data_IF_120487379627
#
_entry.id   IF_120487379627
#
_cell.length_a   1.000
_cell.length_b   1.000
_cell.length_c   1.000
_cell.angle_alpha   90.00
_cell.angle_beta   90.00
_cell.angle_gamma   90.00
#
_symmetry.space_group_name_H-M   'P 1'
#
loop_
_entity.id
_entity.type
_entity.pdbx_description
1 polymer ?
#
# COMPACT_ATOMS: atom_id res chain seq x y z
N UNK A 1 -16.42 -27.43 -22.28
CA UNK A 1 -16.23 -26.25 -21.67
C UNK A 1 -15.00 -24.84 -21.73
N UNK A 2 -15.39 -24.53 -21.78
CA UNK A 2 -13.96 -23.20 -22.00
C UNK A 2 -13.28 -22.56 -21.09
N UNK A 3 -11.83 -22.46 -20.95
CA UNK A 3 -11.52 -22.31 -20.01
C UNK A 3 -11.68 -20.56 -19.73
N UNK A 4 -11.98 -20.38 -18.52
CA UNK A 4 -12.08 -18.95 -18.24
C UNK A 4 -10.91 -17.75 -18.49
N UNK A 5 -10.74 -17.36 -18.99
CA UNK A 5 -9.48 -16.18 -19.38
C UNK A 5 -9.30 -15.46 -17.74
N UNK A 6 -8.70 -15.93 -16.92
CA UNK A 6 -8.03 -15.34 -15.73
C UNK A 6 -7.12 -13.78 -16.37
N UNK A 7 -8.40 -13.04 -15.86
CA UNK A 7 -7.89 -11.44 -16.30
C UNK A 7 -6.50 -11.39 -15.16
N UNK A 8 -5.71 -10.91 -16.20
CA UNK A 8 -4.26 -10.04 -15.96
C UNK A 8 -4.77 -9.52 -14.26
N UNK A 9 -5.40 -8.83 -14.08
CA UNK A 9 -5.58 -8.46 -12.84
C UNK A 9 -4.98 -8.81 -11.44
N UNK A 10 -5.60 -10.57 -11.49
CA UNK A 10 -5.33 -11.33 -10.50
C UNK A 10 -3.69 -11.62 -10.55
N UNK A 11 -3.06 -11.71 -10.92
CA UNK A 11 -1.56 -12.14 -11.19
C UNK A 11 -0.88 -11.05 -10.75
N UNK A 12 -0.91 -9.29 -10.50
CA UNK A 12 -0.20 -8.47 -10.48
C UNK A 12 -0.86 -8.74 -8.29
N UNK A 13 -1.76 -8.86 -8.34
CA UNK A 13 -2.55 -8.82 -6.86
C UNK A 13 -1.62 -9.79 -5.83
N UNK A 14 -1.78 -10.76 -6.31
CA UNK A 14 -0.62 -11.77 -5.54
C UNK A 14 0.47 -11.16 -5.59
N UNK A 15 1.09 -11.14 -6.38
CA UNK A 15 2.49 -10.53 -6.17
C UNK A 15 2.97 -9.34 -5.15
N UNK A 16 1.98 -8.37 -5.00
CA UNK A 16 1.87 -7.52 -4.23
C UNK A 16 2.10 -7.57 -2.78
N UNK A 17 0.99 -8.70 -2.49
CA UNK A 17 0.84 -9.56 -0.93
C UNK A 17 2.40 -9.96 -0.61
N UNK A 18 3.01 -10.59 -1.74
CA UNK A 18 3.75 -11.46 -1.28
C UNK A 18 4.98 -10.21 -1.14
N UNK A 19 5.39 -9.27 -1.81
CA UNK A 19 6.15 -8.59 -1.70
C UNK A 19 6.08 -7.64 -0.62
N UNK A 20 4.91 -7.47 0.54
CA UNK A 20 3.69 -6.81 1.64
C UNK A 20 4.60 -7.68 2.81
N UNK A 21 4.47 -8.82 2.27
CA UNK A 21 5.35 -9.46 3.54
C UNK A 21 6.25 -9.49 4.02
N UNK A 22 7.12 -9.47 2.58
CA UNK A 22 8.96 -9.02 2.81
C UNK A 22 9.03 -7.93 3.57
N UNK A 23 8.09 -6.83 2.83
CA UNK A 23 8.95 -5.78 3.73
C UNK A 23 8.44 -5.27 5.27
N UNK A 24 7.27 -6.06 5.71
CA UNK A 24 6.73 -6.91 7.45
C UNK A 24 7.97 -7.39 7.85
N UNK A 25 8.68 -8.12 7.22
CA UNK A 25 9.40 -8.86 8.20
C UNK A 25 10.99 -7.78 8.28
N UNK A 26 11.45 -7.47 7.45
CA UNK A 26 12.59 -6.45 7.07
C UNK A 26 13.25 -5.00 6.41
N UNK A 27 11.55 -4.79 6.30
CA UNK A 27 11.56 -3.06 6.36
C UNK A 27 11.38 -1.97 7.63
N UNK A 28 10.79 -1.24 6.69
CA UNK A 28 10.43 0.10 7.78
C UNK A 28 8.90 0.56 7.35
N UNK A 29 8.07 0.29 7.81
CA UNK A 29 6.67 0.81 7.98
C UNK A 29 5.91 1.17 8.69
N UNK A 30 4.96 2.93 8.20
CA UNK A 30 4.10 2.80 9.67
C UNK A 30 2.48 2.63 8.74
N UNK A 31 1.89 1.90 10.02
CA UNK A 31 0.28 1.72 9.97
C UNK A 31 -0.55 3.06 10.15
N UNK A 32 -1.86 2.96 9.74
CA UNK A 32 -2.75 3.76 9.57
C UNK A 32 -2.79 5.29 9.19
N UNK A 33 -3.80 6.12 9.39
CA UNK A 33 -3.98 7.17 8.67
C UNK A 33 -3.42 8.54 9.38
N UNK A 34 -2.99 8.95 10.30
CA UNK A 34 -2.56 9.65 11.13
C UNK A 34 -1.03 9.59 11.33
N UNK A 35 -0.65 8.43 11.50
CA UNK A 35 1.28 8.30 11.13
C UNK A 35 1.17 8.43 9.45
N UNK A 36 0.74 7.88 8.73
CA UNK A 36 1.19 7.85 6.91
C UNK A 36 0.67 9.58 6.80
N UNK A 37 0.27 10.38 7.68
CA UNK A 37 0.18 11.79 7.05
C UNK A 37 1.46 12.57 8.01
N UNK A 38 1.97 11.78 8.90
CA UNK A 38 3.14 12.22 9.56
C UNK A 38 4.56 12.11 9.12
N UNK A 39 4.48 10.68 8.27
CA UNK A 39 5.49 10.48 7.49
C UNK A 39 5.66 11.49 5.87
N UNK A 40 4.35 11.41 5.37
CA UNK A 40 4.00 12.23 4.75
C UNK A 40 4.97 13.99 4.71
N UNK A 41 4.70 14.27 5.97
CA UNK A 41 4.83 15.77 6.08
C UNK A 41 6.15 15.68 6.26
N UNK A 42 6.91 14.66 7.27
CA UNK A 42 8.69 14.84 7.61
C UNK A 42 8.90 14.43 5.49
N UNK A 43 8.98 13.95 4.77
CA UNK A 43 9.29 13.22 3.68
C UNK A 43 10.14 12.24 3.66
N UNK A 44 9.88 11.27 4.67
CA UNK A 44 10.31 10.03 5.12
C UNK A 44 9.47 8.87 4.43
N UNK A 45 8.50 9.09 3.92
CA UNK A 45 7.62 7.89 3.28
C UNK A 45 8.10 8.09 1.88
N UNK A 46 8.23 6.66 1.33
CA UNK A 46 8.93 6.64 -0.41
C UNK A 46 7.57 5.91 -0.81
N UNK A 47 6.61 4.71 -0.43
CA UNK A 47 5.36 4.30 -0.40
C UNK A 47 4.12 4.82 0.06
N UNK A 48 3.15 4.94 -0.61
CA UNK A 48 1.72 4.62 0.08
C UNK A 48 0.73 4.03 -0.49
N UNK A 49 0.30 2.71 0.44
CA UNK A 49 -0.75 1.64 0.09
C UNK A 49 -2.30 2.14 0.90
N UNK A 50 -3.11 2.31 -0.36
CA UNK A 50 -4.31 2.90 0.41
C UNK A 50 -5.54 2.00 -0.34
N UNK A 51 -6.22 1.21 0.99
CA UNK A 51 -7.43 0.03 0.39
C UNK A 51 -8.36 0.89 -0.02
N UNK A 52 -8.90 -0.38 -0.80
CA UNK A 52 -9.93 0.02 -1.98
C UNK A 52 -10.92 0.61 -0.91
N UNK A 53 -11.67 0.21 0.21
CA UNK A 53 -13.19 0.86 0.84
C UNK A 53 -12.47 2.08 1.78
N UNK A 54 -11.43 2.63 1.49
CA UNK A 54 -10.66 4.00 2.64
C UNK A 54 -12.02 4.60 2.04
N UNK A 55 -12.47 5.36 2.90
CA UNK A 55 -13.25 6.95 2.84
C UNK A 55 -12.46 7.86 1.62
N UNK A 56 -13.58 8.49 0.66
CA UNK A 56 -13.15 9.04 -0.13
C UNK A 56 -12.54 10.60 0.30
N UNK A 57 -13.08 11.20 1.33
CA UNK A 57 -12.22 12.58 1.87
C UNK A 57 -10.85 11.96 2.26
N UNK A 58 -10.74 10.53 3.25
CA UNK A 58 -9.23 10.33 3.42
C UNK A 58 -8.26 10.33 2.38
N UNK A 59 -8.96 9.46 1.52
CA UNK A 59 -8.23 9.33 0.48
C UNK A 59 -7.76 10.69 -0.56
N UNK A 60 -8.40 11.47 -0.98
CA UNK A 60 -8.09 12.34 -1.47
C UNK A 60 -7.15 13.48 -0.67
N UNK A 61 -7.13 12.79 0.55
CA UNK A 61 -6.22 13.91 1.57
C UNK A 61 -5.01 13.28 1.47
N UNK A 62 -4.76 12.34 1.69
CA UNK A 62 -3.57 11.05 1.66
C UNK A 62 -2.96 11.53 0.45
N UNK A 63 -3.56 11.65 -0.83
CA UNK A 63 -3.33 11.85 -2.13
C UNK A 63 -2.33 12.84 -2.56
N UNK A 64 -3.50 14.18 -2.14
CA UNK A 64 -2.85 15.41 -2.23
C UNK A 64 -1.70 15.40 -1.25
N UNK A 65 -1.24 14.79 -0.18
CA UNK A 65 -0.24 15.24 0.29
C UNK A 65 1.25 14.62 -0.13
N UNK A 66 0.75 12.85 -0.40
CA UNK A 66 1.70 12.03 -1.25
C UNK A 66 2.16 12.93 -2.77
N UNK A 67 1.60 13.95 -3.29
CA UNK A 67 1.51 14.72 -4.26
C UNK A 67 2.79 15.60 -3.97
N UNK A 68 2.51 16.68 -3.26
CA UNK A 68 3.11 17.47 -1.99
C UNK A 68 4.79 16.96 -1.98
N UNK A 69 4.52 16.01 -1.56
CA UNK A 69 5.67 14.87 -0.88
C UNK A 69 6.29 14.03 -2.46
N UNK A 70 6.14 13.91 -3.41
CA UNK A 70 6.40 13.19 -4.31
C UNK A 70 6.70 11.97 -4.44
N UNK A 71 6.11 11.64 -2.91
CA UNK A 71 5.54 10.12 -2.53
C UNK A 71 4.91 9.21 -3.51
N UNK A 72 5.11 8.14 -3.79
CA UNK A 72 4.50 7.09 -4.72
C UNK A 72 2.99 6.84 -3.87
N UNK A 73 2.12 6.73 -4.86
CA UNK A 73 0.55 6.29 -4.26
C UNK A 73 0.54 4.68 -4.96
N UNK A 74 -0.17 4.18 -4.39
CA UNK A 74 -0.57 2.22 -4.76
C UNK A 74 -1.77 2.39 -4.29
N UNK A 75 -3.06 2.13 -5.03
CA UNK A 75 -4.52 1.62 -4.64
C UNK A 75 -4.25 -0.02 -4.81
N UNK A 76 -3.99 -0.31 -3.46
CA UNK A 76 -4.58 -1.67 -3.26
C UNK A 76 -6.00 -2.14 -3.55
N UNK A 77 -6.11 -3.37 -4.12
CA UNK A 77 -7.19 -3.98 -5.00
C UNK A 77 -7.94 -4.07 -3.67
N UNK A 78 -7.64 -5.09 -2.54
CA UNK A 78 -8.33 -5.41 -1.37
C UNK A 78 -9.10 -4.04 -0.47
N UNK A 79 -9.48 -4.97 1.00
CA UNK A 79 -10.08 -4.12 1.66
C UNK A 79 -9.15 -3.85 2.70
N UNK A 80 -9.45 -2.93 3.38
CA UNK A 80 -9.02 -2.87 4.89
C UNK A 80 -8.13 -3.80 5.80
N UNK A 81 -9.17 -5.31 6.02
CA UNK A 81 -9.27 -6.51 6.43
C UNK A 81 -7.89 -6.98 5.50
N UNK A 82 -8.11 -6.68 4.54
CA UNK A 82 -7.37 -7.67 3.60
C UNK A 82 -5.61 -6.99 3.49
N UNK A 83 -5.54 -5.70 3.39
CA UNK A 83 -4.44 -4.82 3.83
C UNK A 83 -3.47 -5.56 4.76
N UNK A 84 -4.60 -5.25 6.15
CA UNK A 84 -4.29 -5.89 7.71
C UNK A 84 -3.73 -7.18 7.49
N UNK A 85 -4.15 -7.95 7.09
CA UNK A 85 -3.80 -9.76 7.04
C UNK A 85 -2.71 -9.89 5.59
N UNK A 86 -2.32 -8.80 5.12
CA UNK A 86 -1.22 -9.01 4.10
C UNK A 86 0.24 -8.49 4.79
N UNK A 87 -0.33 -7.22 5.25
CA UNK A 87 0.33 -6.92 6.89
C UNK A 87 0.83 -7.65 8.20
N UNK A 88 0.42 -8.77 8.15
CA UNK A 88 0.89 -9.58 9.38
C UNK A 88 -0.27 -8.96 10.55
N UNK A 89 -1.25 -8.08 10.71
CA UNK A 89 -1.84 -7.47 11.84
C UNK A 89 -3.78 -8.35 11.75
N UNK A 90 -4.15 -8.43 12.92
CA UNK A 90 -4.91 -8.88 13.50
C UNK A 90 -6.28 -7.85 13.99
N UNK A 91 -5.83 -6.70 12.64
CA UNK A 91 -6.76 -5.55 13.01
C UNK A 91 -6.58 -4.61 11.39
N UNK A 92 -8.18 -4.00 10.95
CA UNK A 92 -8.33 -3.44 10.15
C UNK A 92 -7.29 -2.12 9.76
N UNK A 93 -6.58 -2.22 8.57
CA UNK A 93 -5.52 -1.31 7.82
C UNK A 93 -6.03 -0.69 7.03
N UNK A 94 -6.35 0.63 6.99
CA UNK A 94 -7.28 1.66 5.16
C UNK A 94 -6.07 2.04 5.20
N UNK A 95 -4.59 2.33 5.71
CA UNK A 95 -3.58 3.18 5.06
C UNK A 95 -2.10 2.81 5.40
N UNK A 96 -0.87 1.89 4.79
CA UNK A 96 0.14 2.07 4.74
C UNK A 96 1.33 2.50 4.25
N UNK A 97 2.08 3.24 4.94
CA UNK A 97 2.93 4.31 4.78
C UNK A 97 4.19 3.37 4.81
N UNK A 98 5.22 2.55 3.45
CA UNK A 98 6.83 2.62 3.98
C UNK A 98 7.68 3.62 3.61
N UNK A 99 8.43 3.11 4.53
CA UNK A 99 9.39 4.31 4.97
C UNK A 99 10.81 3.18 4.06
N UNK A 100 10.98 2.43 4.28
CA UNK A 100 12.36 1.25 3.71
C UNK A 100 11.18 -0.03 3.75
N UNK A 101 11.45 -0.68 1.88
CA UNK A 101 11.09 -2.02 1.79
C UNK A 101 11.65 -2.81 1.92
N UNK A 102 12.99 -2.72 2.51
CA UNK A 102 14.12 -3.72 2.95
C UNK A 102 14.43 -4.63 1.76
N UNK A 103 14.32 -6.18 1.41
CA UNK A 103 14.35 -6.91 0.78
C UNK A 103 13.29 -6.63 -0.74
N UNK A 104 12.34 -5.84 -0.39
CA UNK A 104 11.14 -6.07 -0.84
C UNK A 104 11.55 -5.37 -2.46
N UNK A 105 10.97 -5.51 -3.39
CA UNK A 105 11.34 -5.06 -4.90
C UNK A 105 9.60 -4.10 -4.91
N UNK A 106 9.01 -3.72 -3.69
CA UNK A 106 7.89 -2.81 -3.81
C UNK A 106 7.92 -1.57 -4.59
N UNK A 107 9.33 -0.87 -4.09
CA UNK A 107 9.65 0.85 -4.27
C UNK A 107 9.67 0.45 -6.11
N UNK A 108 9.80 -0.52 -6.55
CA UNK A 108 10.64 -0.42 -7.98
C UNK A 108 9.07 -0.76 -9.08
N UNK A 109 7.51 -0.62 -8.21
CA UNK A 109 6.51 -0.68 -8.78
C UNK A 109 6.83 1.21 -9.34
N UNK A 110 7.08 1.35 -10.22
CA UNK A 110 7.56 2.87 -11.06
C UNK A 110 6.06 2.87 -11.49
N UNK A 111 5.23 3.82 -11.24
CA UNK A 111 4.66 5.45 -11.87
C UNK A 111 4.71 4.60 -13.49
N UNK A 112 3.46 4.32 -13.59
CA UNK A 112 2.90 5.35 -15.18
C UNK A 112 2.09 6.12 -15.07
#
# INVERSE_FOLDING_TARGET
MAPVKKSKSAKTSENINSRLQLVVKSGKYTLGYKQALKQLRSGKAKLILISKNCPPLRKSEIEYYAMLSKTSVHHYDGSNVDLGTAAGRLYRVGVMSIQDAGDSDLLQVETA
#
